data_IF_568966975898
#
_entry.id   IF_568966975898
#
_cell.length_a   1.000
_cell.length_b   1.000
_cell.length_c   1.000
_cell.angle_alpha   90.00
_cell.angle_beta   90.00
_cell.angle_gamma   90.00
#
_symmetry.space_group_name_H-M   'P 1'
#
loop_
_entity.id
_entity.type
_entity.pdbx_description
1 polymer ?
#
# COMPACT_ATOMS: atom_id res chain seq x y z
N UNK A 1 -6.70 18.13 -10.25
CA UNK A 1 -6.89 18.93 -9.22
C UNK A 1 -8.36 18.00 -8.08
N UNK A 2 -8.27 18.63 -6.73
CA UNK A 2 -9.22 18.10 -6.08
C UNK A 2 -10.26 19.35 -5.96
N UNK A 3 -11.38 17.89 -5.79
CA UNK A 3 -12.76 18.59 -6.22
C UNK A 3 -13.70 19.46 -4.82
N UNK A 4 -14.71 20.06 -5.22
CA UNK A 4 -14.96 20.52 -3.55
C UNK A 4 -16.13 19.20 -2.85
N UNK A 5 -16.08 18.66 -2.28
CA UNK A 5 -16.87 17.53 -1.73
C UNK A 5 -17.77 17.84 -0.42
N UNK A 6 -18.68 17.74 -0.55
CA UNK A 6 -19.54 17.79 0.75
C UNK A 6 -19.26 16.87 1.97
N UNK A 7 -18.94 16.91 2.83
CA UNK A 7 -18.30 15.83 3.95
C UNK A 7 -19.65 15.74 4.63
N UNK A 8 -19.80 14.74 5.12
CA UNK A 8 -20.58 14.66 6.78
C UNK A 8 -20.11 14.77 7.84
N UNK A 9 -21.28 14.93 9.26
CA UNK A 9 -20.29 15.35 10.26
C UNK A 9 -19.56 14.59 10.39
N UNK A 10 -18.33 14.93 11.16
CA UNK A 10 -17.10 14.81 11.87
C UNK A 10 -16.40 14.13 11.13
N UNK A 11 -16.73 14.49 9.36
CA UNK A 11 -15.44 14.29 8.45
C UNK A 11 -14.91 15.53 8.16
N UNK A 12 -13.58 15.32 8.11
CA UNK A 12 -12.61 16.00 7.58
C UNK A 12 -11.82 15.42 6.42
N UNK A 13 -11.29 16.31 5.65
CA UNK A 13 -9.99 16.22 4.53
C UNK A 13 -9.06 17.14 4.40
N UNK A 14 -7.98 16.75 5.05
CA UNK A 14 -6.61 17.05 4.66
C UNK A 14 -5.89 17.24 3.60
N UNK A 15 -5.47 18.44 2.78
CA UNK A 15 -4.77 18.38 1.69
C UNK A 15 -2.94 18.23 1.96
N UNK A 16 -2.17 17.26 1.57
CA UNK A 16 -0.84 17.38 1.49
C UNK A 16 -0.24 17.50 -0.04
N UNK A 17 0.33 17.93 -0.15
CA UNK A 17 1.30 18.49 -1.04
C UNK A 17 2.92 17.21 -1.20
N UNK A 18 2.60 16.33 -2.49
CA UNK A 18 3.42 16.13 -2.62
C UNK A 18 4.34 15.97 -3.88
N UNK A 19 5.73 15.89 -3.87
CA UNK A 19 6.30 16.23 -5.14
C UNK A 19 5.57 15.21 -6.44
N UNK A 20 5.67 16.03 -7.31
CA UNK A 20 5.22 15.03 -8.87
C UNK A 20 6.92 14.25 -8.98
N UNK A 21 6.76 13.07 -9.66
CA UNK A 21 7.55 12.02 -10.52
C UNK A 21 6.99 11.86 -11.86
N UNK A 22 8.08 11.21 -12.34
CA UNK A 22 8.02 11.54 -13.81
C UNK A 22 7.43 9.89 -14.46
N UNK A 23 8.14 9.26 -13.84
CA UNK A 23 7.39 7.44 -14.28
C UNK A 23 5.89 7.12 -13.23
N UNK A 24 5.39 6.45 -13.56
CA UNK A 24 3.76 5.75 -13.12
C UNK A 24 4.25 5.50 -12.10
N UNK A 25 5.35 4.02 -11.98
CA UNK A 25 6.41 3.58 -11.19
C UNK A 25 6.57 4.20 -10.01
N UNK A 26 7.33 5.21 -10.12
CA UNK A 26 8.03 5.89 -8.86
C UNK A 26 7.02 6.69 -8.12
N UNK A 27 5.91 7.40 -8.66
CA UNK A 27 4.95 7.67 -8.08
C UNK A 27 4.08 6.81 -7.17
N UNK A 28 3.63 5.22 -7.89
CA UNK A 28 3.19 4.46 -7.11
C UNK A 28 4.61 3.69 -5.69
N UNK A 29 5.47 3.40 -6.24
CA UNK A 29 6.46 3.27 -5.31
C UNK A 29 6.57 4.38 -4.11
N UNK A 30 6.71 5.68 -4.54
CA UNK A 30 6.65 7.03 -3.64
C UNK A 30 5.33 6.45 -2.48
N UNK A 31 5.12 6.08 -2.53
CA UNK A 31 3.86 6.19 -1.57
C UNK A 31 4.17 5.80 -0.10
N UNK A 32 5.44 4.59 -0.34
CA UNK A 32 5.45 3.74 1.40
C UNK A 32 6.91 4.86 1.77
N UNK A 33 6.84 6.02 1.63
CA UNK A 33 7.90 6.90 1.82
C UNK A 33 7.20 8.27 2.45
N UNK A 34 6.18 8.59 1.82
CA UNK A 34 4.91 9.28 1.84
C UNK A 34 4.38 8.94 3.11
N UNK A 35 3.99 7.66 3.41
CA UNK A 35 2.95 7.13 4.07
C UNK A 35 3.62 6.93 5.46
N UNK A 36 5.16 6.46 5.24
CA UNK A 36 5.82 6.44 6.70
C UNK A 36 6.20 7.40 7.53
N UNK A 37 6.32 8.54 6.79
CA UNK A 37 6.72 10.09 7.34
C UNK A 37 5.37 10.70 7.52
N UNK A 38 4.25 10.41 6.96
CA UNK A 38 2.89 11.12 7.34
C UNK A 38 2.18 10.35 8.48
N UNK A 39 2.49 9.06 8.85
CA UNK A 39 2.09 8.61 10.19
C UNK A 39 2.99 8.71 11.57
N UNK A 40 4.39 8.83 10.95
CA UNK A 40 5.40 9.24 11.69
C UNK A 40 5.28 10.82 12.52
N UNK A 41 4.83 11.88 11.49
CA UNK A 41 5.01 13.17 12.10
C UNK A 41 3.64 13.47 12.16
N UNK A 42 2.37 13.31 11.87
CA UNK A 42 1.11 13.84 11.90
C UNK A 42 0.12 12.86 12.52
N UNK A 43 -0.16 11.61 11.77
CA UNK A 43 -0.91 11.00 12.16
C UNK A 43 -1.28 10.22 13.49
N UNK A 44 -0.41 9.99 13.99
CA UNK A 44 -0.11 9.69 15.74
C UNK A 44 -0.42 10.03 16.74
N UNK A 45 -1.32 11.63 16.67
CA UNK A 45 -2.65 12.11 17.30
C UNK A 45 -3.67 12.14 16.85
N UNK A 46 -3.92 12.17 15.61
CA UNK A 46 -4.98 12.33 14.87
C UNK A 46 -6.22 10.72 14.51
N UNK A 47 -5.19 9.89 14.41
CA UNK A 47 -6.02 8.70 14.24
C UNK A 47 -5.55 7.22 15.00
N UNK A 48 -6.09 6.21 15.41
CA UNK A 48 -5.58 4.33 15.57
C UNK A 48 -5.39 3.82 14.70
N UNK A 49 -6.47 4.24 13.36
CA UNK A 49 -5.75 3.27 12.05
C UNK A 49 -5.64 4.25 11.18
N UNK A 50 -5.37 3.49 9.85
CA UNK A 50 -5.61 3.79 8.44
C UNK A 50 -6.08 2.88 7.51
N UNK A 51 -6.31 3.49 6.17
CA UNK A 51 -6.58 2.55 5.28
C UNK A 51 -5.95 3.68 3.76
N UNK A 52 -5.48 2.90 3.12
CA UNK A 52 -4.42 3.04 1.97
C UNK A 52 -5.21 2.55 0.91
N UNK A 53 -5.61 3.94 -0.54
CA UNK A 53 -6.70 3.25 -1.27
C UNK A 53 -5.52 3.83 -2.62
N UNK A 54 -5.96 3.16 -3.73
CA UNK A 54 -6.10 3.85 -4.89
C UNK A 54 -7.00 4.51 -5.14
N UNK A 55 -6.95 5.87 -5.68
CA UNK A 55 -7.88 6.57 -6.16
C UNK A 55 -8.57 6.53 -7.39
N UNK A 56 -8.25 5.48 -8.21
CA UNK A 56 -9.19 4.58 -9.17
C UNK A 56 -10.24 3.85 -9.23
N UNK A 57 -10.54 3.76 -7.66
CA UNK A 57 -11.54 3.11 -6.67
C UNK A 57 -13.04 3.70 -6.59
N UNK A 58 -14.00 2.88 -5.95
CA UNK A 58 -15.28 3.54 -5.75
C UNK A 58 -16.10 2.52 -4.41
N UNK A 59 -16.16 2.78 -3.77
CA UNK A 59 -17.16 2.51 -3.03
C UNK A 59 -18.65 1.80 -3.70
N UNK A 60 -19.12 1.03 -3.61
CA UNK A 60 -20.35 0.51 -4.11
C UNK A 60 -20.99 -0.39 -2.35
N UNK A 61 -20.44 -0.67 -1.59
CA UNK A 61 -21.02 -0.80 -0.68
C UNK A 61 -20.47 -0.55 0.89
N UNK A 62 -21.01 -0.71 1.87
CA UNK A 62 -20.26 -0.10 2.98
C UNK A 62 -18.97 -0.82 3.46
N UNK A 63 -18.21 -0.18 3.81
CA UNK A 63 -17.10 -0.40 4.45
C UNK A 63 -16.39 0.41 5.88
N UNK A 64 -16.21 -0.65 6.85
CA UNK A 64 -17.03 0.08 8.37
C UNK A 64 -15.43 -0.85 9.25
N UNK A 65 -16.08 -0.93 10.33
CA UNK A 65 -15.51 -0.94 11.57
C UNK A 65 -14.87 -2.69 11.43
N UNK A 66 -15.72 -3.17 10.75
CA UNK A 66 -15.61 -4.70 10.48
C UNK A 66 -13.92 -4.95 9.33
N UNK A 67 -13.79 -4.22 9.16
CA UNK A 67 -12.38 -4.14 8.31
C UNK A 67 -11.43 -4.13 9.01
N UNK A 68 -11.39 -3.53 10.37
CA UNK A 68 -10.52 -3.12 11.53
C UNK A 68 -9.53 -4.07 12.14
N UNK A 69 -8.34 -4.09 11.72
CA UNK A 69 -7.30 -4.89 12.48
C UNK A 69 -6.03 -4.47 12.07
N UNK A 70 -4.98 -5.23 13.14
CA UNK A 70 -3.39 -4.75 13.20
C UNK A 70 -3.26 -4.35 12.26
N UNK A 71 -2.93 -5.41 11.02
CA UNK A 71 -2.46 -5.51 9.82
C UNK A 71 -3.32 -6.09 8.71
N UNK A 72 -3.64 -5.28 7.91
CA UNK A 72 -4.93 -5.89 6.46
C UNK A 72 -4.45 -5.96 5.79
N UNK A 73 -4.38 -7.06 5.02
CA UNK A 73 -4.34 -7.17 3.44
C UNK A 73 -5.65 -7.20 3.00
N UNK A 74 -5.64 -6.56 1.56
CA UNK A 74 -6.74 -7.21 0.27
C UNK A 74 -6.38 -8.76 -0.52
N UNK A 75 -7.24 -9.45 -0.47
CA UNK A 75 -6.88 -10.42 -1.85
C UNK A 75 -6.94 -9.65 -2.99
N UNK A 76 -5.71 -10.03 -4.08
CA UNK A 76 -6.28 -9.29 -4.98
C UNK A 76 -7.11 -10.36 -5.82
N UNK A 77 -8.35 -9.20 -6.57
CA UNK A 77 -9.37 -9.86 -7.51
C UNK A 77 -9.16 -11.31 -8.53
N UNK A 78 -8.16 -10.99 -9.08
CA UNK A 78 -7.97 -12.03 -10.09
C UNK A 78 -7.28 -13.27 -9.92
N UNK A 79 -6.51 -13.37 -8.14
CA UNK A 79 -5.95 -14.26 -8.13
C UNK A 79 -6.43 -14.98 -6.65
N UNK A 80 -7.78 -14.97 -6.16
CA UNK A 80 -8.38 -15.17 -4.80
C UNK A 80 -8.61 -16.42 -4.96
N UNK A 81 -9.04 -17.31 -6.15
CA UNK A 81 -9.03 -18.76 -6.23
C UNK A 81 -7.93 -19.35 -6.78
N UNK A 82 -7.09 -18.83 -7.10
CA UNK A 82 -6.07 -19.76 -8.22
C UNK A 82 -5.03 -19.94 -7.37
N UNK A 83 -4.59 -21.01 -7.85
CA UNK A 83 -3.30 -21.86 -7.15
C UNK A 83 -1.96 -20.51 -6.70
N UNK A 84 -1.23 -21.09 -5.85
CA UNK A 84 -0.36 -20.15 -5.48
C UNK A 84 1.08 -19.93 -7.11
N UNK A 85 1.40 -20.91 -7.56
CA UNK A 85 1.96 -20.61 -8.60
C UNK A 85 1.60 -20.29 -9.64
N UNK A 86 0.63 -19.55 -10.03
CA UNK A 86 0.28 -18.66 -10.67
C UNK A 86 0.29 -16.77 -10.03
N UNK A 87 0.51 -17.17 -8.83
CA UNK A 87 0.59 -15.92 -8.41
C UNK A 87 1.98 -15.18 -8.93
N UNK A 88 2.09 -13.74 -9.79
CA UNK A 88 2.95 -13.17 -10.52
C UNK A 88 3.81 -12.57 -9.13
N UNK A 89 4.34 -13.37 -8.04
CA UNK A 89 5.12 -12.77 -7.21
C UNK A 89 6.59 -12.30 -8.29
N UNK A 90 7.67 -11.51 -7.37
CA UNK A 90 9.07 -11.48 -8.04
C UNK A 90 9.55 -12.99 -7.69
N UNK A 91 10.39 -13.32 -9.27
CA UNK A 91 10.73 -14.37 -8.66
C UNK A 91 12.40 -14.48 -9.18
N UNK A 92 12.82 -13.27 -9.47
CA UNK A 92 14.15 -12.93 -9.32
C UNK A 92 15.03 -13.14 -7.77
N UNK A 93 15.96 -13.96 -7.70
CA UNK A 93 16.26 -14.13 -6.34
C UNK A 93 17.64 -13.12 -5.83
N UNK A 94 17.35 -11.90 -6.97
CA UNK A 94 18.39 -10.67 -6.86
C UNK A 94 17.44 -9.73 -5.92
N UNK A 95 16.15 -9.75 -6.25
CA UNK A 95 15.10 -8.57 -5.14
C UNK A 95 14.54 -9.05 -4.13
N UNK A 96 14.93 -8.19 -3.04
CA UNK A 96 13.90 -7.79 -2.03
C UNK A 96 13.10 -8.56 -1.74
N UNK A 97 11.87 -8.35 -3.41
CA UNK A 97 10.38 -8.72 -2.77
C UNK A 97 10.40 -10.19 -3.31
N UNK A 98 11.48 -11.17 -3.78
CA UNK A 98 11.69 -12.40 -3.69
C UNK A 98 10.84 -13.59 -3.51
N UNK A 99 9.69 -13.87 -4.48
CA UNK A 99 9.29 -14.93 -3.10
C UNK A 99 9.55 -16.40 -4.07
N UNK A 100 9.93 -17.62 -3.41
CA UNK A 100 10.48 -18.86 -4.09
C UNK A 100 8.76 -19.43 -4.58
N UNK A 101 9.44 -20.41 -5.64
CA UNK A 101 8.06 -20.88 -6.25
C UNK A 101 7.59 -22.11 -5.10
N UNK A 102 6.34 -21.98 -5.03
CA UNK A 102 5.50 -23.00 -3.95
C UNK A 102 5.36 -22.65 -2.46
N UNK A 103 5.90 -21.18 -2.05
CA UNK A 103 6.07 -20.28 -1.23
C UNK A 103 4.45 -19.44 -1.39
N UNK A 104 4.00 -18.34 -0.32
CA UNK A 104 2.85 -17.82 -0.61
C UNK A 104 1.61 -18.25 0.17
N UNK A 105 0.75 -17.62 0.93
CA UNK A 105 -0.30 -18.17 1.39
C UNK A 105 -1.71 -17.33 0.09
N UNK A 106 -1.34 -15.67 -0.09
CA UNK A 106 -2.29 -15.11 -0.64
C UNK A 106 -1.47 -14.06 -2.05
N UNK A 107 -1.98 -13.97 -3.18
CA UNK A 107 -1.76 -12.43 -3.46
C UNK A 107 -2.53 -11.53 -3.27
N UNK A 108 -1.83 -10.60 -2.73
CA UNK A 108 -2.41 -9.37 -1.64
C UNK A 108 -2.21 -8.40 -2.85
N UNK A 109 -3.32 -7.44 -2.90
CA UNK A 109 -3.26 -5.80 -3.92
C UNK A 109 -2.60 -4.68 -3.12
N UNK A 110 -1.83 -4.05 -4.00
CA UNK A 110 -1.35 -2.88 -3.44
C UNK A 110 -2.22 -1.93 -3.60
N UNK A 111 -3.46 -1.74 -3.85
CA UNK A 111 -4.53 -1.16 -3.99
C UNK A 111 -5.02 -1.06 -3.12
N UNK A 112 -5.10 -1.72 -2.21
CA UNK A 112 -5.71 -1.40 -0.67
C UNK A 112 -5.12 -2.37 0.56
N UNK A 113 -4.86 -1.64 1.69
CA UNK A 113 -4.26 -2.27 2.61
C UNK A 113 -4.45 -1.16 3.78
N UNK A 114 -4.41 -1.56 5.02
CA UNK A 114 -4.02 -0.70 6.12
C UNK A 114 -4.09 -1.78 7.82
N UNK A 115 -4.52 -0.87 8.83
CA UNK A 115 -4.26 -1.48 9.69
C UNK A 115 -4.02 -0.48 11.05
N UNK A 116 -3.32 -0.65 12.22
CA UNK A 116 -3.05 0.09 13.25
C UNK A 116 -2.07 1.08 12.61
N UNK A 117 -1.58 2.20 13.45
CA UNK A 117 -0.75 3.38 12.86
C UNK A 117 0.95 2.57 12.66
N UNK A 118 0.71 1.68 13.79
CA UNK A 118 1.72 1.05 14.30
C UNK A 118 2.45 0.21 12.81
N UNK A 119 1.51 -0.82 13.05
CA UNK A 119 1.70 -2.15 11.96
C UNK A 119 2.01 -1.03 10.55
N UNK A 120 0.98 -0.33 10.42
CA UNK A 120 1.38 0.42 8.87
C UNK A 120 2.45 1.01 8.79
N UNK A 121 2.72 1.76 9.32
CA UNK A 121 4.55 2.54 9.44
C UNK A 121 5.18 1.31 9.42
N UNK A 122 5.72 0.40 9.91
CA UNK A 122 6.33 -0.60 9.84
C UNK A 122 6.04 -1.65 8.43
N UNK A 123 4.77 -1.64 8.11
CA UNK A 123 4.74 -1.91 6.60
C UNK A 123 5.47 -1.10 5.37
N UNK A 124 5.06 0.29 5.85
CA UNK A 124 5.28 0.88 4.80
C UNK A 124 7.46 1.80 4.73
N UNK A 125 7.55 1.65 6.13
CA UNK A 125 8.95 1.56 6.12
C UNK A 125 9.80 -0.04 5.32
N UNK A 126 9.66 -0.75 5.93
CA UNK A 126 10.10 -2.30 5.28
C UNK A 126 10.19 -2.41 3.57
N UNK A 127 8.39 -1.67 3.20
CA UNK A 127 8.58 -1.77 1.51
C UNK A 127 9.89 -1.01 1.08
N UNK A 128 9.62 0.62 1.87
CA UNK A 128 10.33 1.82 1.20
C UNK A 128 12.19 0.95 0.94
N UNK A 129 12.49 0.67 2.54
CA UNK A 129 14.05 0.57 2.70
C UNK A 129 14.66 -1.07 1.19
N UNK A 130 13.57 -1.75 1.39
CA UNK A 130 13.59 -3.23 0.24
C UNK A 130 13.31 -2.43 -1.02
N UNK A 131 12.93 -1.53 -1.43
CA UNK A 131 12.62 -0.94 -2.77
C UNK A 131 14.11 -0.32 -2.64
N UNK A 132 14.50 0.61 -1.82
CA UNK A 132 15.93 1.20 -1.82
C UNK A 132 17.44 0.77 -2.09
N UNK A 133 17.14 -0.85 -1.81
CA UNK A 133 18.08 -2.23 -1.84
C UNK A 133 18.17 -2.43 -3.10
N UNK A 134 17.07 -2.68 -3.56
CA UNK A 134 16.58 -3.19 -5.11
C UNK A 134 17.13 -1.84 -5.75
N UNK A 135 16.72 -0.93 -5.69
CA UNK A 135 17.15 0.34 -7.29
C UNK A 135 18.85 0.33 -6.88
N UNK A 136 19.58 0.10 -5.23
CA UNK A 136 20.67 0.08 -5.60
C UNK A 136 21.45 -0.77 -6.49
N UNK A 137 20.59 -2.02 -6.63
CA UNK A 137 21.28 -3.20 -7.16
C UNK A 137 20.57 -2.78 -8.84
N UNK A 138 20.03 -2.03 -9.05
CA UNK A 138 19.65 -1.39 -10.56
C UNK A 138 18.76 -2.71 -10.59
N UNK A 139 17.86 -3.46 -10.03
CA UNK A 139 16.59 -4.21 -9.99
C UNK A 139 15.15 -3.14 -9.70
N UNK A 140 14.22 -3.24 -10.32
CA UNK A 140 13.00 -2.91 -9.70
C UNK A 140 11.71 -4.35 -10.01
N UNK A 141 11.30 -4.40 -8.88
CA UNK A 141 10.26 -5.30 -8.96
C UNK A 141 9.17 -5.91 -9.76
N UNK A 142 8.53 -6.53 -9.78
CA UNK A 142 7.99 -7.21 -11.58
C UNK A 142 6.87 -6.54 -11.37
N UNK A 143 6.04 -6.16 -9.70
CA UNK A 143 4.80 -5.22 -9.33
C UNK A 143 4.64 -4.13 -8.87
N UNK A 144 6.25 -3.49 -8.46
CA UNK A 144 7.07 -2.23 -7.95
C UNK A 144 6.28 -2.73 -6.60
N UNK A 145 5.06 -1.71 -6.24
CA UNK A 145 5.50 -1.78 -4.15
C UNK A 145 4.37 -3.10 -3.85
#
# INVERSE_FOLDING_TARGET
AIPNVKLGQERYLTVKKVPSLNRWQDISMGRMEILEKLIENELAKEADYIFCLDVDTKFYGRWGVESLGRLVGVIHPWFFDLPRFIFTYERRPESQAYIPAGEGDYYYTAAAFGGSLEDVHHLTKTCREQMSIDAANSIEAIWHE
#
